data_IF_035371136164
#
_entry.id   IF_035371136164
#
_cell.length_a   1.000
_cell.length_b   1.000
_cell.length_c   1.000
_cell.angle_alpha   90.00
_cell.angle_beta   90.00
_cell.angle_gamma   90.00
#
_symmetry.space_group_name_H-M   'P 1'
#
loop_
_entity.id
_entity.type
_entity.pdbx_description
1 polymer ?
#
# COMPACT_ATOMS: atom_id res chain seq x y z
N UNK A 1 7.31 -35.83 25.29
CA UNK A 1 7.80 -37.49 25.93
C UNK A 1 9.29 -37.74 25.90
N UNK A 2 9.76 -38.13 27.09
CA UNK A 2 10.90 -37.96 27.31
C UNK A 2 11.65 -39.21 26.33
N UNK A 3 12.35 -38.76 25.60
CA UNK A 3 13.77 -39.69 24.64
C UNK A 3 14.31 -40.79 25.35
N UNK A 4 14.81 -40.39 26.48
CA UNK A 4 15.25 -41.43 27.19
C UNK A 4 14.27 -42.71 27.92
N UNK A 5 12.65 -42.51 28.66
CA UNK A 5 12.06 -42.84 28.81
C UNK A 5 11.50 -43.96 27.34
N UNK A 6 11.46 -43.31 26.20
CA UNK A 6 10.94 -44.25 25.00
C UNK A 6 11.93 -45.14 24.94
N UNK A 7 13.10 -44.62 24.68
CA UNK A 7 14.33 -46.00 24.03
C UNK A 7 14.16 -46.65 25.54
N UNK A 8 14.44 -46.37 26.74
CA UNK A 8 14.64 -47.42 28.06
C UNK A 8 13.46 -48.01 27.71
N UNK A 9 12.28 -48.00 27.16
CA UNK A 9 11.18 -49.17 27.03
C UNK A 9 11.63 -50.01 25.70
N UNK A 10 12.38 -49.04 25.08
CA UNK A 10 12.40 -50.11 23.52
C UNK A 10 14.36 -51.08 23.68
N UNK A 11 14.95 -50.50 24.73
CA UNK A 11 15.85 -51.58 25.40
C UNK A 11 15.55 -52.88 25.93
N UNK A 12 14.23 -52.87 26.84
CA UNK A 12 13.75 -53.39 27.51
C UNK A 12 14.84 -54.33 28.65
N UNK A 13 14.39 -55.53 29.83
CA UNK A 13 15.35 -55.55 30.82
C UNK A 13 16.39 -56.08 30.78
N UNK A 14 16.79 -56.05 29.37
CA UNK A 14 18.53 -56.28 29.54
C UNK A 14 19.32 -55.02 29.10
N UNK A 15 19.17 -53.66 29.51
CA UNK A 15 19.42 -52.69 29.73
C UNK A 15 19.73 -52.11 30.47
N UNK A 16 18.51 -52.77 31.71
CA UNK A 16 19.11 -52.06 33.39
C UNK A 16 19.87 -52.07 33.59
N UNK A 17 20.84 -51.08 33.99
CA UNK A 17 22.07 -50.91 34.82
C UNK A 17 23.23 -51.16 34.22
N UNK A 18 23.50 -51.02 32.60
CA UNK A 18 24.00 -51.48 31.90
C UNK A 18 24.29 -50.09 30.56
N UNK A 19 23.05 -49.92 30.37
CA UNK A 19 23.04 -48.10 29.00
C UNK A 19 22.50 -47.47 29.93
N UNK A 20 22.67 -46.42 30.14
CA UNK A 20 22.57 -45.03 30.45
C UNK A 20 21.21 -44.58 29.54
N UNK A 21 20.14 -44.83 29.31
CA UNK A 21 19.09 -44.33 28.30
C UNK A 21 19.33 -42.87 27.90
N UNK A 22 19.21 -42.11 29.13
CA UNK A 22 19.68 -40.81 28.60
C UNK A 22 20.79 -40.33 28.23
N UNK A 23 22.19 -40.98 28.31
CA UNK A 23 23.59 -40.82 27.77
C UNK A 23 23.18 -41.30 26.30
N UNK A 24 22.88 -42.63 26.00
CA UNK A 24 22.62 -43.06 24.77
C UNK A 24 21.52 -41.95 23.86
N UNK A 25 20.69 -41.36 24.25
CA UNK A 25 19.46 -40.79 23.76
C UNK A 25 19.98 -39.45 23.44
N UNK A 26 21.34 -38.44 24.09
CA UNK A 26 22.59 -37.64 23.89
C UNK A 26 23.20 -38.40 23.01
N UNK A 27 24.10 -39.61 22.45
CA UNK A 27 24.80 -39.88 21.57
C UNK A 27 24.31 -40.33 20.69
N UNK A 28 22.70 -40.75 20.03
CA UNK A 28 21.92 -41.12 19.28
C UNK A 28 21.70 -39.77 18.44
N UNK A 29 21.75 -38.66 19.39
CA UNK A 29 20.80 -37.59 19.05
C UNK A 29 19.74 -37.85 19.08
N UNK A 30 18.74 -38.61 19.28
CA UNK A 30 17.51 -39.05 19.74
C UNK A 30 16.60 -37.28 19.95
N UNK A 31 16.17 -36.70 19.05
CA UNK A 31 15.82 -35.37 18.85
C UNK A 31 14.43 -35.82 19.56
N UNK A 32 14.30 -34.97 20.85
CA UNK A 32 12.70 -35.14 21.52
C UNK A 32 11.60 -35.39 20.15
N UNK A 33 10.41 -35.96 20.31
CA UNK A 33 9.50 -35.50 18.95
C UNK A 33 9.60 -34.60 18.49
N UNK A 34 9.16 -33.94 17.43
CA UNK A 34 9.15 -32.78 17.09
C UNK A 34 7.81 -32.38 17.68
N UNK A 35 8.14 -31.08 18.31
CA UNK A 35 6.58 -30.74 18.75
C UNK A 35 5.71 -30.55 17.88
N UNK A 36 4.79 -31.07 18.12
CA UNK A 36 3.39 -31.04 17.16
C UNK A 36 3.20 -30.05 17.04
N UNK A 37 3.15 -28.91 17.57
CA UNK A 37 2.59 -27.37 17.41
C UNK A 37 3.73 -26.64 16.37
N UNK A 38 5.05 -26.50 16.86
CA UNK A 38 6.10 -26.43 15.28
C UNK A 38 5.60 -27.11 14.25
N UNK A 39 5.50 -28.41 14.32
CA UNK A 39 5.13 -29.29 12.76
C UNK A 39 3.74 -28.53 12.31
N UNK A 40 3.06 -28.93 13.27
CA UNK A 40 1.79 -28.29 12.41
C UNK A 40 2.03 -26.43 11.81
N UNK A 41 2.73 -25.78 12.58
CA UNK A 41 3.14 -24.44 12.10
C UNK A 41 4.19 -24.76 10.72
N UNK A 42 4.84 -25.58 10.73
CA UNK A 42 5.90 -25.97 9.20
C UNK A 42 4.95 -26.44 8.07
N UNK A 43 3.77 -27.20 8.49
CA UNK A 43 3.00 -27.70 7.67
C UNK A 43 1.96 -26.81 7.08
N UNK A 44 1.28 -25.62 7.86
CA UNK A 44 0.94 -24.48 7.25
C UNK A 44 2.05 -23.70 6.73
N UNK A 45 3.09 -23.46 7.13
CA UNK A 45 3.88 -22.53 6.23
C UNK A 45 4.36 -23.32 5.09
N UNK A 46 4.33 -24.40 4.88
CA UNK A 46 4.90 -24.91 3.62
C UNK A 46 3.55 -24.99 2.69
N UNK A 47 1.99 -25.71 3.16
CA UNK A 47 1.11 -24.47 2.37
C UNK A 47 1.06 -23.22 1.76
N UNK A 48 1.23 -22.24 2.58
CA UNK A 48 1.00 -21.29 2.85
C UNK A 48 1.82 -20.88 0.92
N UNK A 49 3.03 -20.67 1.30
CA UNK A 49 4.20 -20.87 0.23
C UNK A 49 4.35 -21.59 -0.89
N UNK A 50 3.88 -23.03 -1.01
CA UNK A 50 3.74 -23.59 -1.94
C UNK A 50 2.56 -23.02 -2.97
N UNK A 51 1.46 -22.44 -2.38
CA UNK A 51 0.20 -22.06 -2.85
C UNK A 51 0.63 -20.49 -3.51
N UNK A 52 1.32 -19.92 -2.89
CA UNK A 52 2.32 -18.84 -3.51
C UNK A 52 2.72 -18.73 -4.72
N UNK A 53 4.00 -20.14 -4.62
CA UNK A 53 4.76 -20.24 -5.87
C UNK A 53 3.91 -21.22 -7.02
N UNK A 54 3.01 -21.37 -6.59
CA UNK A 54 1.99 -21.68 -7.85
C UNK A 54 1.03 -21.34 -7.83
N UNK A 55 0.45 -20.00 -7.75
CA UNK A 55 -0.46 -18.73 -8.09
C UNK A 55 0.46 -18.66 -9.31
N UNK A 56 -1.00 -18.53 -10.79
CA UNK A 56 -1.03 -18.14 -11.90
C UNK A 56 -1.21 -16.74 -12.36
N UNK A 57 -1.57 -15.84 -11.05
CA UNK A 57 -1.26 -14.59 -10.91
C UNK A 57 -3.20 -14.29 -11.48
N UNK A 58 -3.96 -15.16 -11.33
CA UNK A 58 -5.33 -14.98 -10.77
C UNK A 58 -5.64 -14.44 -9.34
N UNK A 59 -4.87 -14.85 -8.49
CA UNK A 59 -4.87 -14.49 -7.24
C UNK A 59 -4.77 -12.69 -6.83
N UNK A 60 -4.26 -12.74 -7.98
CA UNK A 60 -4.04 -10.93 -7.92
C UNK A 60 -5.31 -10.19 -8.46
N UNK A 61 -6.32 -10.99 -9.11
CA UNK A 61 -7.00 -10.30 -9.20
C UNK A 61 -8.78 -10.16 -8.08
N UNK A 62 -9.05 -8.63 -7.90
CA UNK A 62 -10.27 -9.09 -7.23
C UNK A 62 -11.31 -8.56 -8.04
N UNK A 63 -12.50 -8.90 -8.08
CA UNK A 63 -14.20 -8.53 -8.74
C UNK A 63 -14.42 -8.17 -7.34
N UNK A 64 -14.84 -6.74 -7.63
CA UNK A 64 -15.97 -6.19 -6.59
C UNK A 64 -17.28 -6.06 -6.99
N UNK A 65 -17.92 -6.80 -5.93
CA UNK A 65 -19.56 -6.43 -5.90
C UNK A 65 -20.33 -4.97 -6.37
N UNK A 66 -21.31 -4.92 -7.16
CA UNK A 66 -21.90 -3.93 -6.76
C UNK A 66 -22.33 -3.13 -5.75
N UNK A 67 -21.77 -1.82 -5.43
CA UNK A 67 -22.10 -1.24 -4.02
C UNK A 67 -21.26 -1.42 -3.11
N UNK A 68 -20.30 -2.54 -3.45
CA UNK A 68 -19.18 -2.73 -1.98
C UNK A 68 -18.29 -1.82 -2.25
N UNK A 69 -17.10 -1.80 -1.08
CA UNK A 69 -16.28 -1.03 -0.69
C UNK A 69 -14.86 -1.02 -1.11
N UNK A 70 -14.12 -0.35 -2.14
CA UNK A 70 -13.14 -0.23 -2.65
C UNK A 70 -11.77 -0.73 -1.55
N UNK A 71 -11.97 -0.32 -0.53
CA UNK A 71 -10.86 -0.05 0.12
C UNK A 71 -10.95 -1.25 0.68
N UNK A 72 -11.95 -1.87 1.61
CA UNK A 72 -12.09 -3.10 1.99
C UNK A 72 -11.55 -4.27 1.49
N UNK A 73 -12.03 -3.84 -0.29
CA UNK A 73 -11.13 -5.27 -0.79
C UNK A 73 -9.99 -5.03 -1.32
N UNK A 74 -9.96 -3.46 -1.09
CA UNK A 74 -8.07 -3.56 -1.24
C UNK A 74 -7.38 -3.98 -0.21
N UNK A 75 -8.21 -3.65 1.16
CA UNK A 75 -7.62 -3.70 2.42
C UNK A 75 -7.48 -5.68 3.05
N UNK A 76 -8.62 -6.34 2.31
CA UNK A 76 -8.47 -7.85 2.48
C UNK A 76 -7.61 -8.76 1.27
N UNK A 77 -7.81 -8.31 0.37
CA UNK A 77 -6.65 -8.54 -0.56
C UNK A 77 -5.20 -8.27 0.04
N UNK A 78 -4.87 -7.79 0.22
CA UNK A 78 -3.33 -7.39 0.76
C UNK A 78 -2.86 -8.07 2.13
N UNK A 79 -4.20 -8.00 2.79
CA UNK A 79 -3.93 -8.65 4.03
C UNK A 79 -4.47 -10.47 3.44
N UNK A 80 -4.85 -10.74 2.87
CA UNK A 80 -4.70 -11.91 2.72
C UNK A 80 -3.25 -12.84 1.86
N UNK A 81 -2.80 -11.99 0.93
CA UNK A 81 -1.37 -11.58 0.73
C UNK A 81 -0.44 -11.69 1.61
N UNK A 82 -0.42 -11.12 2.55
CA UNK A 82 0.19 -10.72 3.52
C UNK A 82 0.31 -11.77 4.52
N UNK A 83 -0.56 -12.69 4.30
CA UNK A 83 -0.48 -14.09 5.39
C UNK A 83 0.90 -14.59 5.32
N UNK A 84 1.34 -14.52 3.88
CA UNK A 84 2.66 -15.29 3.94
C UNK A 84 3.90 -13.98 4.56
N UNK A 85 3.54 -13.20 4.46
CA UNK A 85 4.61 -12.38 5.89
C UNK A 85 4.42 -13.16 7.41
N UNK A 86 3.14 -13.41 7.39
CA UNK A 86 3.06 -13.39 8.96
C UNK A 86 3.51 -14.89 9.49
N UNK A 87 3.39 -15.92 8.41
CA UNK A 87 3.89 -17.31 8.27
C UNK A 87 5.02 -16.91 8.55
N UNK A 88 5.85 -16.72 7.57
CA UNK A 88 7.69 -16.14 7.54
C UNK A 88 7.80 -15.83 9.07
N UNK A 89 7.23 -14.90 9.81
CA UNK A 89 7.38 -14.43 10.90
C UNK A 89 7.59 -15.19 12.44
N UNK A 90 6.08 -16.09 11.60
CA UNK A 90 5.73 -17.13 13.03
C UNK A 90 6.90 -18.44 12.62
N UNK A 91 7.41 -18.60 11.20
CA UNK A 91 8.33 -19.79 11.27
C UNK A 91 9.73 -19.51 12.06
N UNK A 92 10.22 -17.78 11.93
CA UNK A 92 11.70 -17.32 12.31
C UNK A 92 11.53 -17.37 13.93
N UNK A 93 10.35 -16.94 14.33
CA UNK A 93 10.18 -16.94 15.71
C UNK A 93 9.93 -18.25 16.18
N UNK A 94 9.78 -19.74 15.64
CA UNK A 94 10.11 -20.93 15.91
C UNK A 94 11.16 -21.34 15.77
N UNK A 95 12.12 -21.29 14.70
CA UNK A 95 13.59 -21.28 14.40
C UNK A 95 14.67 -20.69 15.81
N UNK A 96 13.93 -19.79 16.36
CA UNK A 96 14.36 -18.90 17.54
C UNK A 96 13.76 -19.20 19.18
N UNK A 97 13.29 -20.51 18.94
CA UNK A 97 12.38 -20.84 19.69
C UNK A 97 11.33 -20.22 20.74
N UNK A 98 11.51 -18.91 19.83
CA UNK A 98 10.43 -18.17 20.78
C UNK A 98 8.42 -17.61 20.39
N UNK A 99 8.52 -19.09 19.46
CA UNK A 99 7.21 -19.07 18.98
C UNK A 99 6.35 -19.50 20.05
N UNK A 100 5.23 -18.73 20.50
CA UNK A 100 3.95 -19.12 21.72
C UNK A 100 2.56 -18.97 20.88
N UNK A 101 2.60 -20.64 21.02
CA UNK A 101 1.26 -20.78 20.00
C UNK A 101 -0.41 -20.22 20.74
N UNK A 102 -0.36 -19.35 22.00
CA UNK A 102 -1.68 -18.36 22.30
C UNK A 102 -1.04 -17.29 21.87
N UNK A 103 0.16 -16.65 21.78
CA UNK A 103 -0.11 -15.30 21.72
C UNK A 103 0.25 -15.05 19.75
N UNK A 104 1.09 -16.25 18.86
CA UNK A 104 1.73 -15.56 17.80
C UNK A 104 0.34 -17.15 16.59
N UNK A 105 -0.59 -17.20 17.25
CA UNK A 105 -1.33 -17.61 16.50
C UNK A 105 -2.27 -17.05 15.35
N UNK A 106 -1.93 -15.83 15.47
CA UNK A 106 -2.90 -14.44 14.62
C UNK A 106 -1.81 -14.11 13.83
N UNK A 107 -0.29 -14.48 13.28
CA UNK A 107 0.28 -14.44 12.06
C UNK A 107 0.14 -15.58 11.33
N UNK A 108 -0.40 -16.78 11.88
CA UNK A 108 -1.27 -17.16 10.55
C UNK A 108 -2.44 -17.09 10.11
N UNK A 109 -2.96 -16.06 10.52
CA UNK A 109 -4.30 -14.98 9.57
C UNK A 109 -3.60 -14.55 8.61
N UNK A 110 -5.20 -13.87 7.87
CA UNK A 110 -4.69 -12.56 7.11
C UNK A 110 -3.98 -11.51 7.89
N UNK A 111 -2.35 -11.35 7.24
CA UNK A 111 -1.42 -10.25 7.68
C UNK A 111 -1.78 -9.08 7.21
N UNK A 112 -2.55 -7.90 8.21
CA UNK A 112 -2.66 -6.64 7.45
C UNK A 112 -1.84 -6.01 6.79
N UNK A 113 -2.24 -5.21 6.02
CA UNK A 113 -1.25 -4.17 5.13
C UNK A 113 0.00 -2.93 6.52
N UNK A 114 -0.87 -2.50 7.09
CA UNK A 114 -0.39 -1.44 8.09
C UNK A 114 0.84 -2.64 9.21
N UNK A 115 0.84 -3.55 9.22
CA UNK A 115 1.94 -4.22 9.99
C UNK A 115 3.36 -5.25 9.21
N UNK A 116 2.97 -4.58 8.04
CA UNK A 116 4.34 -4.87 6.92
C UNK A 116 5.22 -4.40 7.38
N UNK A 117 6.44 -4.25 6.89
CA UNK A 117 7.68 -3.79 7.14
C UNK A 117 7.80 -2.81 5.82
N UNK A 118 8.72 -2.07 5.82
CA UNK A 118 8.97 -1.16 4.85
C UNK A 118 9.88 -2.06 3.32
N UNK A 119 10.45 -3.42 3.89
CA UNK A 119 10.86 -4.35 3.08
C UNK A 119 10.05 -5.57 2.10
N UNK A 120 8.80 -5.50 3.41
CA UNK A 120 7.67 -6.53 3.12
C UNK A 120 6.79 -5.52 1.84
N UNK A 121 6.67 -4.41 2.02
CA UNK A 121 6.16 -3.27 1.33
C UNK A 121 6.88 -3.49 0.06
N UNK A 122 7.97 -3.15 0.17
CA UNK A 122 9.06 -3.70 -1.34
C UNK A 122 8.72 -4.74 -2.31
N UNK A 123 7.85 -5.80 -1.81
CA UNK A 123 7.70 -6.79 -2.07
C UNK A 123 6.27 -7.44 -2.19
N UNK A 124 5.31 -6.02 -2.46
CA UNK A 124 4.23 -6.26 -2.81
C UNK A 124 3.76 -6.59 -3.87
N UNK A 125 3.12 -7.63 -4.09
CA UNK A 125 2.35 -7.60 -5.47
C UNK A 125 1.50 -6.44 -6.38
N UNK A 126 1.24 -6.20 -7.45
CA UNK A 126 0.40 -5.97 -7.93
C UNK A 126 -1.12 -6.19 -7.85
N UNK A 127 -1.93 -5.41 -7.88
CA UNK A 127 -3.13 -5.19 -7.31
C UNK A 127 -3.83 -5.31 -8.56
N UNK A 128 -5.32 -6.17 -9.24
CA UNK A 128 -5.76 -5.83 -10.53
C UNK A 128 -7.45 -5.78 -9.86
N UNK A 129 -7.97 -4.32 -9.80
CA UNK A 129 -9.34 -4.86 -9.11
C UNK A 129 -10.37 -4.15 -10.32
N UNK A 130 -11.21 -4.84 -10.92
CA UNK A 130 -12.26 -4.88 -11.58
C UNK A 130 -14.05 -4.31 -11.13
N UNK A 131 -14.06 -3.15 -11.27
CA UNK A 131 -15.30 -2.23 -10.64
C UNK A 131 -16.30 -1.51 -11.37
N UNK A 132 -17.78 -1.57 -11.14
CA UNK A 132 -18.22 -0.08 -11.47
C UNK A 132 -17.90 1.16 -11.57
N UNK A 133 -18.05 2.17 -12.57
CA UNK A 133 -17.33 3.23 -12.23
C UNK A 133 -17.83 4.22 -11.24
N UNK A 134 -19.46 3.76 -10.38
CA UNK A 134 -20.50 4.12 -9.94
C UNK A 134 -19.88 3.53 -8.37
N UNK A 135 -18.94 3.01 -8.29
CA UNK A 135 -18.34 1.97 -6.96
C UNK A 135 -16.93 2.39 -6.91
N UNK A 136 -16.55 3.54 -7.87
CA UNK A 136 -14.95 4.27 -7.73
C UNK A 136 -14.64 5.43 -6.56
N UNK A 137 -14.51 4.97 -5.53
CA UNK A 137 -14.65 5.78 -4.20
C UNK A 137 -13.18 5.56 -4.15
N UNK A 138 -12.14 6.05 -5.09
CA UNK A 138 -10.72 5.83 -4.69
C UNK A 138 -9.64 6.54 -3.69
N UNK A 139 -10.42 7.78 -2.95
CA UNK A 139 -9.41 8.59 -1.99
C UNK A 139 -9.09 7.82 -1.12
N UNK A 140 -9.79 6.68 -0.57
CA UNK A 140 -9.39 6.01 0.67
C UNK A 140 -8.37 4.79 0.17
N UNK A 141 -7.76 4.90 -0.81
CA UNK A 141 -6.65 4.28 -1.14
C UNK A 141 -5.46 4.73 -0.94
N UNK A 142 -5.24 5.92 -0.52
CA UNK A 142 -3.92 6.65 0.13
C UNK A 142 -3.36 6.05 1.28
N UNK A 143 -3.93 5.08 1.91
CA UNK A 143 -3.38 4.44 2.99
C UNK A 143 -2.65 3.24 2.72
N UNK A 144 -2.97 2.58 1.45
CA UNK A 144 -2.07 1.61 0.88
C UNK A 144 -0.85 1.78 -0.35
N UNK A 145 -1.01 2.78 -0.83
CA UNK A 145 0.19 3.89 -1.79
C UNK A 145 1.03 3.81 -0.86
N UNK A 146 2.07 3.06 -0.32
CA UNK A 146 3.55 2.81 0.14
C UNK A 146 3.94 1.83 -0.37
N UNK A 147 5.99 1.53 -0.42
CA UNK A 147 6.26 0.82 -0.89
C UNK A 147 6.82 0.52 -2.60
N UNK A 148 6.45 -0.45 -3.14
CA UNK A 148 5.87 -1.02 -4.31
C UNK A 148 4.33 -1.34 -4.81
N UNK A 149 3.68 -1.03 -3.64
CA UNK A 149 2.17 -1.37 -4.44
C UNK A 149 1.46 -0.55 -5.23
N UNK A 150 1.50 -1.63 -6.45
CA UNK A 150 0.54 -0.73 -7.50
C UNK A 150 -0.97 -1.41 -8.04
N UNK A 151 -1.96 -0.38 -7.90
CA UNK A 151 -3.18 -1.25 -8.03
C UNK A 151 -3.66 -0.43 -9.60
N UNK A 152 -3.74 -1.51 -10.29
CA UNK A 152 -4.67 -1.31 -11.89
C UNK A 152 -6.48 -1.64 -11.77
N UNK A 153 -7.27 -0.53 -11.55
CA UNK A 153 -8.38 -0.32 -11.31
C UNK A 153 -8.93 -0.89 -12.74
N UNK A 154 -10.18 -1.80 -13.15
CA UNK A 154 -10.56 -1.79 -14.15
C UNK A 154 -12.16 -1.37 -14.06
N UNK A 155 -12.29 -0.13 -14.66
CA UNK A 155 -13.97 0.69 -14.35
C UNK A 155 -14.56 0.55 -15.65
N UNK A 156 -15.70 -0.55 -14.93
CA UNK A 156 -17.14 -0.10 -16.10
C UNK A 156 -17.75 0.82 -15.91
N UNK A 157 -18.81 1.32 -17.21
CA UNK A 157 -19.60 2.31 -17.06
C UNK A 157 -19.42 4.05 -16.48
N UNK A 158 -19.81 4.62 -16.12
CA UNK A 158 -20.33 5.74 -15.67
C UNK A 158 -19.43 6.35 -14.90
N UNK A 159 -18.58 6.88 -14.35
CA UNK A 159 -17.79 7.28 -13.28
C UNK A 159 -18.09 8.83 -12.99
N UNK A 160 -17.20 9.27 -11.33
CA UNK A 160 -17.11 10.82 -11.46
C UNK A 160 -15.78 10.83 -12.52
N UNK A 161 -15.91 12.54 -12.92
CA UNK A 161 -15.09 13.15 -13.70
C UNK A 161 -13.37 12.81 -13.40
N UNK A 162 -12.81 13.24 -12.30
CA UNK A 162 -11.92 12.56 -11.52
C UNK A 162 -11.17 11.88 -9.92
N UNK A 163 -12.01 10.86 -10.10
CA UNK A 163 -12.16 10.14 -8.95
C UNK A 163 -10.38 10.06 -8.10
N UNK A 164 -9.38 9.64 -9.22
CA UNK A 164 -7.98 9.32 -8.75
C UNK A 164 -7.48 11.24 -8.62
N UNK A 165 -8.05 12.13 -8.52
CA UNK A 165 -7.39 13.37 -8.24
C UNK A 165 -6.68 13.37 -6.85
N UNK A 166 -7.44 13.12 -5.67
CA UNK A 166 -6.50 13.34 -4.69
C UNK A 166 -6.15 12.31 -3.86
N UNK A 167 -5.02 11.38 -5.04
CA UNK A 167 -4.18 10.15 -5.36
C UNK A 167 -2.94 10.75 -5.14
N UNK A 168 -2.92 11.84 -6.27
CA UNK A 168 -1.87 12.67 -6.67
C UNK A 168 -0.86 13.01 -5.35
N UNK A 169 -0.04 12.80 -4.92
CA UNK A 169 1.10 13.13 -4.10
C UNK A 169 2.26 12.59 -4.73
N UNK A 170 3.30 12.70 -3.55
CA UNK A 170 4.48 12.68 -3.54
C UNK A 170 5.10 11.41 -3.83
N UNK A 171 5.91 11.43 -4.86
CA UNK A 171 6.45 9.91 -5.82
C UNK A 171 5.58 8.61 -5.83
N UNK A 172 3.68 9.26 -6.00
CA UNK A 172 2.73 8.57 -6.64
C UNK A 172 2.75 8.40 -7.91
N UNK A 173 3.00 7.12 -8.86
CA UNK A 173 2.65 7.36 -9.96
C UNK A 173 0.81 7.38 -9.76
N UNK A 174 0.10 8.71 -10.52
CA UNK A 174 -1.65 8.16 -10.51
C UNK A 174 -1.81 8.48 -12.27
N UNK A 175 -2.34 7.66 -12.86
CA UNK A 175 -3.15 7.81 -13.88
C UNK A 175 -4.84 7.16 -14.14
N UNK A 176 -5.33 8.29 -14.64
CA UNK A 176 -6.60 7.57 -15.04
C UNK A 176 -7.07 8.01 -16.71
N UNK A 177 -6.98 7.12 -17.44
CA UNK A 177 -7.00 6.61 -19.06
C UNK A 177 -8.08 5.89 -19.59
N UNK A 178 -7.88 5.92 -20.99
CA UNK A 178 -8.23 5.00 -21.80
C UNK A 178 -7.48 4.18 -22.39
N UNK A 179 -5.86 4.61 -22.34
CA UNK A 179 -4.78 4.05 -23.32
C UNK A 179 -4.47 3.40 -22.15
N UNK A 180 -4.01 2.05 -22.41
CA UNK A 180 -3.38 0.77 -22.11
C UNK A 180 -1.75 0.87 -21.54
N UNK A 181 -0.91 2.07 -22.33
CA UNK A 181 0.32 2.04 -22.10
C UNK A 181 0.40 2.87 -20.51
N UNK A 182 -0.17 3.33 -19.88
CA UNK A 182 0.02 3.97 -18.59
C UNK A 182 -0.09 2.67 -17.56
N UNK A 183 -0.27 1.46 -18.11
CA UNK A 183 -0.09 0.32 -17.32
C UNK A 183 1.40 0.28 -17.19
N UNK A 184 1.78 -0.32 -18.50
CA UNK A 184 3.36 -0.66 -19.01
C UNK A 184 4.41 0.90 -17.97
N UNK A 185 3.61 1.92 -18.22
CA UNK A 185 4.38 3.61 -17.14
C UNK A 185 4.36 2.63 -16.02
N UNK A 186 3.17 2.06 -15.17
CA UNK A 186 3.17 1.98 -13.69
C UNK A 186 3.67 0.47 -13.32
N UNK A 187 4.13 0.03 -14.14
CA UNK A 187 5.15 -1.07 -13.97
C UNK A 187 6.45 -1.08 -14.10
N UNK A 188 6.69 0.36 -14.79
CA UNK A 188 7.74 0.88 -14.66
C UNK A 188 8.56 1.54 -14.00
N UNK A 189 7.74 1.91 -13.12
CA UNK A 189 7.84 3.15 -12.25
C UNK A 189 8.50 2.17 -11.22
N UNK A 190 9.35 3.12 -10.38
CA UNK A 190 9.50 2.40 -9.02
C UNK A 190 9.39 3.27 -8.08
N UNK A 191 8.11 2.63 -6.95
CA UNK A 191 7.23 2.99 -6.23
C UNK A 191 5.90 3.07 -6.24
N UNK A 192 4.67 3.47 -5.26
CA UNK A 192 3.44 3.09 -5.35
C UNK A 192 3.26 3.65 -6.29
N UNK A 193 1.85 3.29 -6.58
CA UNK A 193 0.87 3.65 -8.16
C UNK A 193 -0.54 3.20 -8.16
N UNK A 194 -1.32 4.08 -8.54
CA UNK A 194 -2.53 3.64 -9.29
C UNK A 194 -3.11 4.34 -10.42
N UNK A 195 -3.50 2.93 -11.32
CA UNK A 195 -4.23 3.55 -12.64
C UNK A 195 -5.69 2.75 -12.81
N UNK A 196 -6.51 3.93 -12.84
CA UNK A 196 -7.99 3.54 -13.67
C UNK A 196 -7.58 3.72 -14.93
N UNK A 197 -8.02 2.57 -15.84
CA UNK A 197 -8.07 2.13 -16.84
C UNK A 197 -9.63 2.21 -17.27
N UNK A 198 -10.30 3.36 -17.50
CA UNK A 198 -11.64 3.37 -17.82
C UNK A 198 -12.24 3.06 -19.05
N UNK A 199 -13.43 2.73 -19.08
CA UNK A 199 -14.15 2.79 -20.56
C UNK A 199 -14.12 4.01 -20.97
N UNK A 200 -14.24 4.23 -22.42
CA UNK A 200 -14.18 5.29 -23.38
C UNK A 200 -16.19 6.03 -23.39
N UNK A 201 -16.33 7.40 -22.89
CA UNK A 201 -17.75 7.43 -22.85
C UNK A 201 -17.72 7.32 -21.34
N UNK A 202 -17.10 6.92 -20.58
CA UNK A 202 -17.70 6.88 -18.88
C UNK A 202 -17.69 8.51 -18.34
N UNK A 203 -17.25 9.39 -18.85
CA UNK A 203 -17.33 10.61 -18.39
C UNK A 203 -16.10 11.23 -17.66
N UNK A 204 -15.14 10.44 -17.74
CA UNK A 204 -14.00 10.43 -16.88
C UNK A 204 -12.75 11.22 -17.49
N UNK A 205 -12.08 12.15 -16.75
CA UNK A 205 -11.34 13.15 -17.88
C UNK A 205 -9.77 12.26 -17.84
N UNK A 206 -9.34 12.22 -19.08
CA UNK A 206 -8.16 11.45 -18.63
C UNK A 206 -6.43 12.57 -18.26
N UNK A 207 -5.93 11.92 -17.27
CA UNK A 207 -4.92 12.59 -17.05
C UNK A 207 -4.24 11.43 -16.23
N UNK A 208 -2.20 11.87 -15.92
CA UNK A 208 -1.31 11.06 -15.48
C UNK A 208 -0.49 12.20 -14.84
N UNK A 209 -0.52 11.70 -13.44
CA UNK A 209 0.59 12.28 -12.84
C UNK A 209 1.87 11.16 -12.87
N UNK A 210 3.09 11.60 -13.14
CA UNK A 210 4.32 10.82 -13.15
C UNK A 210 5.15 11.34 -12.41
N UNK A 211 5.87 11.24 -11.61
CA UNK A 211 6.83 11.46 -10.30
C UNK A 211 8.17 12.07 -10.91
N UNK A 212 8.45 11.19 -12.03
CA UNK A 212 9.65 11.33 -12.82
C UNK A 212 9.81 12.25 -13.86
N UNK A 213 8.30 13.03 -14.13
CA UNK A 213 8.26 13.87 -15.50
C UNK A 213 9.00 15.24 -15.20
N UNK A 214 9.22 15.50 -13.75
CA UNK A 214 9.62 17.18 -13.37
C UNK A 214 9.67 17.29 -12.19
N UNK A 215 10.05 18.60 -11.65
CA UNK A 215 10.13 19.00 -10.34
C UNK A 215 8.62 19.34 -9.48
N UNK A 216 8.05 19.98 -10.39
CA UNK A 216 6.65 20.58 -9.48
C UNK A 216 5.70 19.57 -10.15
N UNK A 217 4.68 19.43 -9.13
CA UNK A 217 3.15 19.06 -8.94
C UNK A 217 2.85 19.30 -10.73
N UNK A 218 2.81 20.11 -10.95
CA UNK A 218 1.88 20.96 -12.76
C UNK A 218 2.78 20.54 -13.70
N UNK A 219 4.24 20.15 -13.66
CA UNK A 219 5.36 19.30 -14.37
C UNK A 219 4.98 18.15 -14.23
N UNK A 220 4.99 17.32 -13.86
CA UNK A 220 4.82 16.19 -13.69
C UNK A 220 2.97 15.51 -14.03
N UNK A 221 2.16 16.75 -14.40
CA UNK A 221 0.80 16.24 -14.29
C UNK A 221 0.61 16.67 -16.24
N UNK A 222 -0.30 15.39 -16.55
CA UNK A 222 -0.63 15.87 -18.44
C UNK A 222 -1.90 15.39 -18.37
N UNK A 223 -2.79 16.34 -18.62
CA UNK A 223 -3.70 16.26 -19.07
C UNK A 223 -4.41 16.60 -20.65
N UNK A 224 -5.53 15.63 -20.91
CA UNK A 224 -5.96 15.51 -21.98
C UNK A 224 -6.77 16.76 -22.26
N UNK A 225 -6.77 17.57 -23.22
CA UNK A 225 -7.01 18.47 -23.82
C UNK A 225 -6.96 19.80 -23.15
N UNK A 226 -5.56 19.53 -21.99
CA UNK A 226 -4.66 20.38 -21.16
C UNK A 226 -5.99 20.93 -20.07
N UNK A 227 -5.35 21.86 -19.56
CA UNK A 227 -5.81 22.99 -18.40
C UNK A 227 -7.27 23.69 -19.14
N UNK A 228 -6.90 24.36 -20.33
CA UNK A 228 -8.26 24.90 -20.55
C UNK A 228 -9.61 23.82 -20.94
N UNK A 229 -8.89 22.46 -21.68
CA UNK A 229 -10.12 21.23 -21.50
C UNK A 229 -10.47 21.35 -20.49
N UNK A 230 -9.80 21.28 -19.45
CA UNK A 230 -9.97 21.03 -17.79
C UNK A 230 -11.35 21.96 -17.00
N UNK A 231 -10.92 23.32 -17.64
CA UNK A 231 -11.83 24.24 -17.23
C UNK A 231 -13.18 24.47 -17.94
N UNK A 232 -13.24 23.82 -19.27
CA UNK A 232 -14.41 24.18 -19.86
C UNK A 232 -15.32 23.13 -19.54
N UNK A 233 -14.74 21.32 -19.11
CA UNK A 233 -15.53 20.63 -18.65
C UNK A 233 -16.01 20.39 -16.82
N UNK A 234 -15.10 21.40 -16.17
CA UNK A 234 -15.84 22.14 -14.92
C UNK A 234 -17.03 22.79 -15.16
N UNK A 235 -16.95 23.95 -16.32
CA UNK A 235 -18.00 24.98 -15.92
C UNK A 235 -19.11 24.15 -16.99
N UNK A 236 -18.72 23.07 -17.73
CA UNK A 236 -20.27 22.19 -18.49
C UNK A 236 -20.97 21.71 -16.90
N UNK A 237 -20.21 20.74 -15.98
CA UNK A 237 -20.56 20.39 -14.87
C UNK A 237 -21.28 21.20 -13.80
N UNK A 238 -20.82 22.49 -13.76
CA UNK A 238 -21.21 23.35 -12.59
C UNK A 238 -22.48 24.04 -13.36
N UNK A 239 -22.52 24.49 -14.73
CA UNK A 239 -23.58 25.20 -15.46
C UNK A 239 -24.76 25.27 -14.75
N UNK A 240 -25.47 25.83 -15.43
CA UNK A 240 -26.98 25.74 -15.01
C UNK A 240 -28.11 24.64 -15.86
N UNK A 241 -27.26 24.16 -16.29
CA UNK A 241 -28.01 22.36 -17.03
C UNK A 241 -27.04 21.09 -17.11
N UNK A 242 -26.03 21.53 -15.79
CA UNK A 242 -25.26 20.67 -15.49
C UNK A 242 -26.02 19.31 -14.61
N UNK A 243 -25.71 18.16 -14.96
CA UNK A 243 -26.35 17.25 -13.51
C UNK A 243 -25.53 17.33 -12.66
N UNK A 244 -26.59 17.32 -11.02
CA UNK A 244 -25.81 17.59 -10.03
C UNK A 244 -24.40 16.88 -9.37
N UNK A 245 -23.45 16.46 -10.11
CA UNK A 245 -22.72 15.43 -9.75
C UNK A 245 -21.24 16.71 -9.38
N UNK A 246 -20.87 15.72 -8.37
CA UNK A 246 -19.87 16.71 -7.50
C UNK A 246 -18.42 16.70 -8.29
N UNK A 247 -18.13 18.14 -8.51
CA UNK A 247 -17.39 18.66 -9.01
C UNK A 247 -15.91 18.60 -8.73
N UNK A 248 -15.74 18.61 -7.09
CA UNK A 248 -14.61 18.98 -6.14
C UNK A 248 -13.49 17.88 -6.64
N UNK A 249 -13.02 17.00 -6.97
CA UNK A 249 -12.42 16.46 -7.38
C UNK A 249 -11.52 16.59 -8.77
N UNK A 250 -12.52 17.03 -9.46
CA UNK A 250 -12.15 17.75 -10.71
C UNK A 250 -11.88 19.38 -10.48
N UNK A 251 -12.03 20.03 -9.54
CA UNK A 251 -11.53 21.41 -9.09
C UNK A 251 -10.26 21.33 -8.36
N UNK A 252 -10.15 19.96 -7.72
CA UNK A 252 -8.67 19.84 -6.90
C UNK A 252 -7.67 19.37 -7.97
N UNK A 253 -7.93 18.42 -9.22
CA UNK A 253 -7.35 18.25 -10.44
C UNK A 253 -6.96 19.45 -10.76
N UNK A 254 -7.67 20.42 -11.58
CA UNK A 254 -7.68 21.78 -11.91
C UNK A 254 -6.28 22.91 -11.15
N UNK A 255 -6.21 22.67 -9.50
CA UNK A 255 -5.79 23.41 -8.85
C UNK A 255 -4.72 23.06 -8.86
N UNK A 256 -3.99 21.50 -8.96
CA UNK A 256 -2.85 20.91 -9.39
C UNK A 256 -2.13 20.96 -10.69
N UNK A 257 -2.97 20.86 -11.43
CA UNK A 257 -2.24 21.49 -13.01
C UNK A 257 -2.02 23.04 -13.23
N UNK A 258 -2.62 23.39 -12.46
CA UNK A 258 -2.14 25.34 -12.70
C UNK A 258 -0.54 25.46 -11.92
N UNK A 259 0.08 25.87 -12.51
CA UNK A 259 1.23 26.51 -11.75
C UNK A 259 0.81 27.66 -11.40
N UNK A 260 1.82 28.28 -9.84
CA UNK A 260 1.01 29.50 -8.96
C UNK A 260 1.27 30.61 -9.76
N UNK A 261 0.50 31.06 -10.76
CA UNK A 261 1.16 32.73 -11.08
C UNK A 261 2.20 33.27 -9.85
N UNK A 262 2.57 33.57 -10.94
CA UNK A 262 3.91 33.91 -9.95
C UNK A 262 3.72 36.04 -10.17
N UNK A 263 3.03 36.32 -9.30
CA UNK A 263 2.30 37.58 -8.79
C UNK A 263 3.95 38.45 -9.29
N UNK A 264 4.52 38.85 -10.06
CA UNK A 264 5.66 39.71 -10.62
C UNK A 264 5.14 41.07 -9.65
N UNK A 265 6.05 41.32 -8.26
CA UNK A 265 5.77 42.24 -7.37
C UNK A 265 5.45 43.45 -8.82
N UNK A 266 4.29 44.18 -8.52
CA UNK A 266 4.35 45.19 -9.51
C UNK A 266 4.94 46.47 -8.84
N UNK A 267 6.31 46.68 -9.61
CA UNK A 267 6.39 47.90 -8.70
C UNK A 267 6.55 49.06 -9.41
N UNK A 268 5.50 49.55 -8.70
CA UNK A 268 5.66 51.25 -8.43
C UNK A 268 5.17 52.06 -7.52
N UNK A 269 5.47 52.06 -6.30
CA UNK A 269 5.53 53.21 -5.71
C UNK A 269 6.99 53.90 -5.29
N UNK A 270 7.49 54.57 -5.73
CA UNK A 270 8.57 55.79 -5.35
C UNK A 270 9.12 55.87 -4.10
N UNK A 271 10.80 55.66 -4.27
CA UNK A 271 11.43 56.37 -3.59
C UNK A 271 11.07 56.25 -1.96
N UNK A 272 11.76 55.75 -1.12
CA UNK A 272 12.33 55.72 0.28
C UNK A 272 12.98 54.15 0.84
N UNK A 273 14.04 54.54 0.99
CA UNK A 273 15.00 53.61 1.30
C UNK A 273 14.85 52.82 2.68
N UNK A 274 14.01 51.50 2.56
CA UNK A 274 14.00 50.21 3.91
C UNK A 274 14.93 49.58 3.46
N UNK A 275 15.68 48.82 3.95
CA UNK A 275 16.59 47.74 4.14
C UNK A 275 15.68 46.46 3.79
N UNK A 276 16.61 45.46 2.82
CA UNK A 276 16.01 44.19 2.60
C UNK A 276 15.54 43.43 3.49
N UNK A 277 14.06 42.62 4.11
CA UNK A 277 13.94 41.85 4.81
C UNK A 277 14.85 40.47 4.44
N UNK A 278 15.98 39.79 5.12
CA UNK A 278 16.52 38.90 5.22
C UNK A 278 15.47 37.66 5.56
N UNK A 279 15.77 36.63 4.62
CA UNK A 279 15.27 35.30 4.65
C UNK A 279 15.11 34.28 5.59
N UNK A 280 15.36 34.70 6.83
CA UNK A 280 15.38 33.86 8.15
C UNK A 280 13.92 34.03 8.64
N UNK A 281 12.90 34.19 8.50
CA UNK A 281 12.02 34.30 9.82
C UNK A 281 10.96 33.80 9.58
N UNK A 282 10.37 33.19 8.15
CA UNK A 282 9.51 32.23 7.68
C UNK A 282 9.85 30.80 8.21
N UNK A 283 11.03 30.19 8.47
CA UNK A 283 11.14 28.62 9.21
C UNK A 283 11.38 28.99 10.57
N UNK A 284 11.94 29.88 10.76
CA UNK A 284 12.36 30.76 12.54
C UNK A 284 11.05 30.36 13.38
N UNK A 285 9.86 31.07 12.56
CA UNK A 285 8.42 31.81 13.32
C UNK A 285 7.65 30.06 13.29
N UNK A 286 7.93 29.39 11.96
CA UNK A 286 7.45 28.12 11.83
C UNK A 286 7.75 27.14 13.30
N UNK A 287 9.07 26.66 13.34
CA UNK A 287 10.33 26.23 14.44
C UNK A 287 9.65 26.42 15.88
N UNK A 288 9.54 27.83 15.87
CA UNK A 288 9.11 28.21 17.24
C UNK A 288 7.87 28.23 17.91
N UNK A 289 6.95 28.17 16.70
CA UNK A 289 5.32 27.44 17.21
C UNK A 289 5.15 25.79 16.96
N UNK A 290 6.08 25.49 16.34
CA UNK A 290 6.04 23.85 16.70
C UNK A 290 6.84 23.75 18.25
N UNK A 291 7.77 24.49 18.24
CA UNK A 291 8.51 24.03 20.28
C UNK A 291 7.17 24.46 21.21
N UNK A 292 6.25 25.84 20.91
CA UNK A 292 5.76 26.04 21.64
C UNK A 292 4.38 25.43 21.86
N UNK A 293 4.03 24.65 20.65
CA UNK A 293 2.92 23.43 20.42
C UNK A 293 3.61 22.15 21.62
N UNK A 294 4.29 21.89 21.38
CA UNK A 294 5.17 20.72 22.34
C UNK A 294 5.15 21.01 23.77
N UNK A 295 4.37 20.90 24.94
CA UNK A 295 4.48 20.57 25.94
C UNK A 295 5.04 19.63 26.22
N UNK A 296 6.16 19.55 26.48
CA UNK A 296 7.39 18.14 27.02
C UNK A 296 7.65 18.79 28.66
N UNK A 297 6.40 19.26 29.61
CA UNK A 297 5.93 19.47 30.58
C UNK A 297 5.35 18.04 31.08
N UNK A 298 6.57 16.49 31.08
CA UNK A 298 6.06 15.03 31.57
C UNK A 298 7.29 13.99 31.00
N UNK A 299 8.40 14.26 31.15
CA UNK A 299 9.08 13.44 31.63
C UNK A 299 10.25 14.19 32.96
#
# INVERSE_FOLDING_TARGET
>A
RDPADALARELGPFAIDRIDPARLAGLMQVEAAADPVVHHLLDTAHRVFEGLASDDGTGFQVELTTGGDLRDAVRDALAGRGRAFGVAHAVEKARAHRYQPDADHVLLQPYPFHRWSAGERGLAPPLVVALGGADLRAGSLSEFLDGSVRIALVVRGATSPAPLARLIGHGVFVAQTTDAAALERLAAHDGPGVVAWVESGSGAVEFVHDPSAGDRTWERLTIEGGVEGLQARLAELEGPGGRRVPAADLRHLLELASAPTSAAPTAAMTAGAAPAPTGDDAADRLAAWLLARTDLDGI
#
